data_IF_163468165143
#
_entry.id   IF_163468165143
#
_cell.length_a   1.000
_cell.length_b   1.000
_cell.length_c   1.000
_cell.angle_alpha   90.00
_cell.angle_beta   90.00
_cell.angle_gamma   90.00
#
_symmetry.space_group_name_H-M   'P 1'
#
loop_
_entity.id
_entity.type
_entity.pdbx_description
1 polymer ?
#
# COMPACT_ATOMS: atom_id res chain seq x y z
N UNK A 1 -8.59 40.46 -21.01
CA UNK A 1 -8.33 39.37 -22.07
C UNK A 1 -7.39 38.21 -21.66
N UNK A 2 -6.32 39.06 -21.30
CA UNK A 2 -4.89 38.26 -20.81
C UNK A 2 -4.98 37.22 -19.73
N UNK A 3 -5.88 38.16 -18.40
CA UNK A 3 -6.16 37.02 -17.51
C UNK A 3 -6.57 35.75 -17.76
N UNK A 4 -7.67 35.77 -18.92
CA UNK A 4 -8.50 34.42 -18.90
C UNK A 4 -7.09 33.52 -19.63
N UNK A 5 -6.40 33.92 -20.13
CA UNK A 5 -5.50 32.37 -20.53
C UNK A 5 -4.78 32.10 -19.68
N UNK A 6 -4.21 33.40 -19.30
CA UNK A 6 -2.71 32.78 -17.60
C UNK A 6 -3.71 31.92 -17.02
N UNK A 7 -5.11 31.76 -16.07
CA UNK A 7 -6.08 31.13 -15.61
C UNK A 7 -6.14 29.80 -16.40
N UNK A 8 -6.42 29.37 -17.72
CA UNK A 8 -6.24 28.42 -18.70
C UNK A 8 -5.08 27.69 -18.41
N UNK A 9 -4.16 28.28 -18.68
CA UNK A 9 -2.51 27.55 -18.45
C UNK A 9 -2.10 26.90 -17.22
N UNK A 10 -2.81 27.60 -16.16
CA UNK A 10 -2.86 27.05 -14.75
C UNK A 10 -3.86 25.90 -14.40
N UNK A 11 -5.00 26.16 -15.04
CA UNK A 11 -5.55 24.91 -15.09
C UNK A 11 -4.90 23.69 -15.43
N UNK A 12 -3.94 23.76 -16.84
CA UNK A 12 -3.64 22.64 -17.68
C UNK A 12 -2.82 22.18 -16.24
N UNK A 13 -1.55 22.82 -16.29
CA UNK A 13 -0.25 22.49 -15.29
C UNK A 13 -1.10 21.33 -13.97
N UNK A 14 -2.32 21.69 -13.18
CA UNK A 14 -2.60 21.94 -12.47
C UNK A 14 -2.97 20.14 -12.84
N UNK A 15 -3.58 19.84 -13.95
CA UNK A 15 -4.15 18.47 -14.49
C UNK A 15 -2.98 17.44 -14.88
N UNK A 16 -1.79 18.15 -15.07
CA UNK A 16 -0.77 17.39 -15.45
C UNK A 16 -0.01 16.80 -13.90
N UNK A 17 -0.05 17.52 -12.71
CA UNK A 17 0.36 17.40 -11.58
C UNK A 17 0.06 16.05 -11.08
N UNK A 18 -1.93 16.32 -11.55
CA UNK A 18 -2.87 15.02 -10.87
C UNK A 18 -2.85 14.08 -11.65
N UNK A 19 -2.02 13.74 -12.42
CA UNK A 19 -2.22 13.07 -13.19
C UNK A 19 -0.99 11.52 -12.41
N UNK A 20 0.39 12.81 -12.39
CA UNK A 20 1.62 12.18 -11.86
C UNK A 20 1.14 11.34 -10.42
N UNK A 21 0.13 11.75 -10.19
CA UNK A 21 -0.36 11.40 -8.34
C UNK A 21 -0.55 9.88 -8.24
N UNK A 22 -1.24 9.23 -9.50
CA UNK A 22 -2.07 8.00 -9.65
C UNK A 22 -0.75 7.17 -10.03
N UNK A 23 0.02 7.18 -8.63
CA UNK A 23 1.10 5.57 -8.67
C UNK A 23 0.37 4.55 -7.71
N UNK A 24 1.23 4.30 -6.98
CA UNK A 24 0.64 3.24 -6.08
C UNK A 24 -0.21 3.49 -5.12
N UNK A 25 -1.70 3.20 -4.83
CA UNK A 25 -2.01 3.60 -4.19
C UNK A 25 -2.27 3.84 -2.56
N UNK A 26 -2.30 5.15 -2.24
CA UNK A 26 -2.39 5.75 -1.07
C UNK A 26 -3.01 5.11 -0.03
N UNK A 27 -4.21 4.28 -0.35
CA UNK A 27 -5.14 3.92 0.49
C UNK A 27 -4.76 2.75 1.13
N UNK A 28 -3.72 2.14 0.72
CA UNK A 28 -2.73 0.77 0.70
C UNK A 28 -2.13 1.66 2.32
N UNK A 29 -1.62 3.06 2.23
CA UNK A 29 -0.97 3.15 3.53
C UNK A 29 -1.80 3.68 4.39
N UNK A 30 -3.16 3.95 4.19
CA UNK A 30 -3.62 4.49 5.58
C UNK A 30 -3.89 3.08 5.59
N UNK A 31 -4.18 2.03 5.53
CA UNK A 31 -4.99 0.77 5.73
C UNK A 31 -4.28 0.02 6.54
N UNK A 32 -2.46 0.36 6.56
CA UNK A 32 -1.60 0.48 7.19
C UNK A 32 -1.70 0.83 8.26
N UNK A 33 -1.81 2.14 8.13
CA UNK A 33 -1.58 3.31 9.68
C UNK A 33 -2.76 3.08 10.47
N UNK A 34 -3.86 2.28 9.98
CA UNK A 34 -4.86 2.51 10.98
C UNK A 34 -4.94 0.96 11.19
N UNK A 35 -4.00 -0.28 10.92
CA UNK A 35 -4.47 -1.55 10.92
C UNK A 35 -5.11 -2.20 10.31
N UNK A 36 -6.22 -1.76 9.65
CA UNK A 36 -6.94 -1.72 8.79
C UNK A 36 -7.74 -3.06 7.85
N UNK A 37 -7.67 -3.73 8.06
CA UNK A 37 -7.40 -5.07 7.17
C UNK A 37 -8.81 -5.38 6.26
N UNK A 38 -10.26 -4.59 6.63
CA UNK A 38 -10.99 -4.65 5.64
C UNK A 38 -11.07 -3.69 4.73
N UNK A 39 -9.93 -2.25 4.90
CA UNK A 39 -9.42 -1.60 3.82
C UNK A 39 -8.21 -1.95 2.90
N UNK A 40 -7.78 -2.88 3.56
CA UNK A 40 -6.60 -3.58 2.98
C UNK A 40 -7.23 -4.24 1.91
N UNK A 41 -8.18 -5.03 1.84
CA UNK A 41 -9.01 -6.11 1.58
C UNK A 41 -9.11 -5.65 -0.60
N UNK A 42 -9.59 -4.63 -0.30
CA UNK A 42 -9.48 -3.90 -1.47
C UNK A 42 -8.74 -3.79 -2.20
N UNK A 43 -7.48 -4.12 -2.34
CA UNK A 43 -6.28 -3.33 -2.50
C UNK A 43 -5.81 -4.47 -2.99
N UNK A 44 -6.11 -6.09 -2.52
CA UNK A 44 -5.66 -7.40 -2.28
C UNK A 44 -5.82 -8.13 -4.36
N UNK A 45 -4.76 -8.32 -4.43
CA UNK A 45 -4.94 -9.86 -5.54
C UNK A 45 -6.02 -10.86 -5.37
N UNK A 46 -6.62 -11.61 -6.19
CA UNK A 46 -7.33 -12.76 -6.11
C UNK A 46 -6.06 -13.93 -5.38
N UNK A 47 -4.78 -13.59 -5.40
CA UNK A 47 -4.06 -14.90 -4.70
C UNK A 47 -2.85 -13.54 -4.76
N UNK A 48 -2.52 -14.36 -3.25
CA UNK A 48 -1.88 -13.14 -2.58
C UNK A 48 -0.62 -14.07 -1.82
N UNK A 49 0.28 -13.57 -1.98
CA UNK A 49 1.75 -14.25 -1.28
C UNK A 49 1.78 -13.69 0.00
N UNK A 50 1.99 -14.33 1.53
CA UNK A 50 2.07 -13.61 2.40
C UNK A 50 3.42 -14.35 3.30
N UNK A 51 4.15 -12.78 3.74
CA UNK A 51 4.83 -13.75 4.37
C UNK A 51 5.79 -12.95 5.71
N UNK A 52 4.98 -13.87 6.78
CA UNK A 52 4.78 -13.47 7.92
C UNK A 52 5.83 -13.96 8.78
N UNK A 53 6.98 -13.12 9.32
CA UNK A 53 7.91 -13.57 9.48
C UNK A 53 8.88 -15.06 9.26
N UNK A 54 8.65 -14.82 8.06
CA UNK A 54 9.67 -16.02 7.52
C UNK A 54 8.80 -17.08 7.28
N UNK A 55 7.27 -17.08 7.33
CA UNK A 55 6.32 -17.88 6.95
C UNK A 55 5.60 -17.13 5.77
N UNK A 56 5.62 -17.88 4.87
CA UNK A 56 5.74 -17.76 3.42
C UNK A 56 4.11 -18.87 3.03
N UNK A 57 3.10 -18.32 2.57
CA UNK A 57 1.84 -18.90 2.57
C UNK A 57 1.08 -17.96 0.74
N UNK A 58 0.74 -18.89 0.06
CA UNK A 58 -0.02 -18.41 -0.71
C UNK A 58 -1.43 -18.65 -0.76
N UNK A 59 -2.31 -17.34 -0.67
CA UNK A 59 -3.66 -17.91 -0.36
C UNK A 59 -4.51 -16.83 -1.02
N UNK A 60 -5.87 -17.09 -1.16
CA UNK A 60 -6.38 -16.28 -2.10
C UNK A 60 -7.11 -14.92 -1.21
N UNK A 61 -7.44 -14.03 -1.70
CA UNK A 61 -8.05 -12.48 -1.02
C UNK A 61 -8.67 -12.91 -0.04
N UNK A 62 -9.90 -13.59 0.46
CA UNK A 62 -10.05 -13.88 1.76
C UNK A 62 -9.29 -14.33 2.57
N UNK A 63 -8.78 -15.32 2.07
CA UNK A 63 -7.48 -15.79 3.19
C UNK A 63 -6.37 -14.89 3.55
N UNK A 64 -6.39 -14.17 2.46
CA UNK A 64 -5.31 -12.98 2.93
C UNK A 64 -6.11 -11.67 4.06
N UNK A 65 -6.73 -11.70 4.16
CA UNK A 65 -7.59 -10.78 4.46
C UNK A 65 -7.80 -11.16 6.00
N UNK A 66 -8.26 -12.16 6.11
CA UNK A 66 -8.13 -13.20 7.77
C UNK A 66 -6.99 -12.97 8.42
N UNK A 67 -6.18 -13.44 7.47
CA UNK A 67 -4.34 -13.22 8.30
C UNK A 67 -4.12 -11.87 8.54
N UNK A 68 -4.68 -11.17 7.50
CA UNK A 68 -4.17 -9.74 7.99
C UNK A 68 -4.83 -9.23 9.54
N UNK A 69 -6.20 -9.68 9.38
CA UNK A 69 -6.70 -9.43 10.36
C UNK A 69 -6.66 -9.88 12.08
N UNK A 70 -5.64 -11.15 11.59
CA UNK A 70 -5.41 -11.64 13.03
C UNK A 70 -4.19 -11.53 13.55
N UNK A 71 -3.04 -10.82 12.57
CA UNK A 71 -2.10 -10.02 12.49
C UNK A 71 -2.21 -8.63 13.53
N UNK A 72 -3.26 -7.87 12.99
CA UNK A 72 -3.28 -6.55 13.23
C UNK A 72 -4.67 -6.76 15.07
N UNK A 73 -5.02 -7.77 14.78
CA UNK A 73 -5.56 -7.55 16.37
C UNK A 73 -4.34 -8.39 17.76
N UNK A 74 -3.12 -8.98 17.10
CA UNK A 74 -2.38 -9.55 17.94
C UNK A 74 -1.44 -8.34 18.32
N UNK A 75 -1.19 -7.19 17.16
CA UNK A 75 -0.50 -6.58 17.17
C UNK A 75 -0.71 -4.62 17.20
N UNK A 76 -1.21 -4.23 17.93
CA UNK A 76 -2.37 -3.11 17.68
C UNK A 76 -1.61 -1.95 16.89
N UNK A 77 -1.80 -1.74 15.97
CA UNK A 77 -1.01 -0.41 15.12
C UNK A 77 -1.15 0.74 15.71
N UNK A 78 -0.05 1.52 15.70
CA UNK A 78 -0.05 3.22 16.21
C UNK A 78 0.47 3.96 15.36
N UNK A 79 1.02 3.39 13.92
CA UNK A 79 1.52 3.86 12.81
C UNK A 79 1.95 3.14 11.99
N UNK A 80 1.95 3.95 10.80
CA UNK A 80 2.96 3.41 9.25
C UNK A 80 3.79 4.63 8.72
N UNK A 81 4.63 4.60 8.56
CA UNK A 81 5.67 5.25 7.70
C UNK A 81 6.16 4.92 6.79
N UNK A 82 5.90 5.49 5.53
CA UNK A 82 6.59 5.09 4.21
C UNK A 82 8.00 5.12 4.07
N UNK A 83 9.11 4.32 3.75
CA UNK A 83 10.57 4.40 3.42
C UNK A 83 10.52 4.76 2.37
N UNK A 84 10.15 3.91 1.40
CA UNK A 84 10.35 3.94 0.00
C UNK A 84 9.04 3.35 -1.01
N UNK A 85 9.03 4.23 -2.07
CA UNK A 85 7.91 3.43 -2.97
C UNK A 85 7.75 3.80 -4.35
N UNK A 86 7.92 3.34 -5.19
CA UNK A 86 8.07 3.54 -6.56
C UNK A 86 7.12 2.62 -7.27
N UNK A 87 6.84 2.61 -9.06
CA UNK A 87 6.64 2.26 -9.94
C UNK A 87 7.46 1.76 -11.04
N UNK A 88 7.12 1.03 -11.49
CA UNK A 88 8.07 0.29 -13.04
C UNK A 88 7.38 -0.08 -14.26
N UNK A 89 6.89 0.08 -14.77
CA UNK A 89 6.04 -0.30 -15.66
C UNK A 89 4.30 -1.05 -15.45
N UNK A 90 4.80 -2.55 -15.07
CA UNK A 90 3.58 -2.67 -14.47
C UNK A 90 3.37 -3.12 -13.08
N UNK A 91 4.23 -2.70 -12.31
CA UNK A 91 5.03 -3.07 -10.89
C UNK A 91 5.01 -1.75 -10.26
N UNK A 92 4.93 -1.99 -8.86
CA UNK A 92 5.05 -1.24 -8.06
C UNK A 92 5.54 -1.39 -6.55
N UNK A 93 5.87 -1.22 -5.05
CA UNK A 93 5.96 -1.31 -4.34
C UNK A 93 5.80 -0.73 -3.05
N UNK A 94 5.83 -0.74 -1.89
CA UNK A 94 5.76 0.02 -0.75
C UNK A 94 6.47 -0.39 -0.32
N UNK A 95 7.77 0.05 0.80
CA UNK A 95 8.34 -0.02 2.15
C UNK A 95 8.40 0.82 3.20
N UNK A 96 7.77 0.24 4.60
CA UNK A 96 7.52 1.15 5.08
C UNK A 96 7.81 0.65 6.43
N UNK A 97 7.68 1.38 7.51
CA UNK A 97 8.17 0.48 9.21
C UNK A 97 6.89 0.92 9.80
N UNK A 98 5.77 -0.34 10.36
CA UNK A 98 4.41 -0.25 11.16
C UNK A 98 4.99 -0.50 12.62
N UNK A 99 4.26 0.59 13.13
CA UNK A 99 4.70 0.55 14.62
C UNK A 99 3.88 0.16 15.23
N UNK A 100 3.63 -0.79 16.39
CA UNK A 100 2.47 -1.35 16.89
C UNK A 100 2.85 -1.64 18.03
N UNK A 101 1.98 -1.85 19.15
CA UNK A 101 2.17 -2.45 20.58
C UNK A 101 3.21 -3.62 21.09
N UNK A 102 3.27 -3.84 19.81
CA UNK A 102 4.32 -5.35 20.17
C UNK A 102 5.88 -4.93 19.84
N UNK A 103 6.30 -3.77 19.48
CA UNK A 103 7.57 -3.43 18.60
C UNK A 103 7.05 -3.08 16.92
N UNK A 104 8.48 -2.65 16.33
CA UNK A 104 8.22 -2.02 14.70
C UNK A 104 8.01 -3.88 13.98
N UNK A 105 7.41 -3.45 12.87
CA UNK A 105 7.77 -4.53 11.62
C UNK A 105 8.52 -4.03 10.18
N UNK A 106 8.77 -4.58 9.45
CA UNK A 106 8.91 -3.71 8.05
C UNK A 106 8.15 -4.29 7.31
N UNK A 107 7.30 -3.64 6.57
CA UNK A 107 6.55 -3.92 5.59
C UNK A 107 6.75 -3.69 4.19
N UNK A 108 6.77 -5.01 3.47
CA UNK A 108 6.67 -4.59 1.81
C UNK A 108 5.72 -5.36 1.35
N UNK A 109 5.28 -4.58 0.40
CA UNK A 109 4.01 -4.20 -0.42
C UNK A 109 4.60 -4.44 -1.82
N UNK A 110 4.62 -5.40 -2.20
CA UNK A 110 4.56 -5.72 -4.07
C UNK A 110 3.06 -5.63 -5.04
N UNK A 111 3.00 -4.53 -5.96
CA UNK A 111 2.23 -4.33 -6.66
C UNK A 111 2.35 -5.08 -8.49
N UNK A 112 1.06 -5.23 -8.56
CA UNK A 112 1.27 -5.84 -10.14
C UNK A 112 -0.22 -5.03 -10.65
N UNK A 113 -0.15 -4.06 -11.79
CA UNK A 113 -1.22 -3.71 -12.50
C UNK A 113 -2.06 -4.75 -12.95
N UNK A 114 -3.16 -4.70 -12.89
CA UNK A 114 -4.23 -5.62 -13.88
C UNK A 114 -5.40 -4.82 -13.99
N UNK A 115 -5.66 -4.97 -15.49
CA UNK A 115 -6.77 -4.06 -15.56
C UNK A 115 -6.96 -2.50 -15.26
N UNK A 116 -5.72 -1.94 -15.24
CA UNK A 116 -5.52 -0.50 -14.94
C UNK A 116 -5.02 0.24 -13.50
N UNK A 117 -5.71 -1.28 -12.33
CA UNK A 117 -5.67 -0.61 -11.07
C UNK A 117 -4.14 -1.86 -10.48
N UNK A 118 -3.70 -1.00 -9.41
CA UNK A 118 -2.23 -1.41 -8.71
C UNK A 118 -2.77 -2.61 -7.73
N UNK A 119 -2.68 -3.68 -7.70
CA UNK A 119 -3.21 -4.72 -6.48
C UNK A 119 -2.22 -5.29 -5.80
N UNK A 120 -2.48 -5.76 -4.54
CA UNK A 120 -1.44 -6.39 -3.97
C UNK A 120 -1.06 -7.76 -4.47
N UNK A 121 0.61 -8.34 -4.82
CA UNK A 121 0.17 -9.88 -5.42
C UNK A 121 1.66 -10.51 -4.03
N UNK A 122 1.90 -9.39 -3.40
CA UNK A 122 3.15 -10.21 -2.09
C UNK A 122 3.04 -9.42 -0.68
N UNK A 123 2.68 -9.53 0.43
CA UNK A 123 3.18 -8.73 1.39
C UNK A 123 4.10 -9.82 2.40
N UNK A 124 5.22 -8.55 2.76
CA UNK A 124 6.13 -9.12 4.02
C UNK A 124 6.50 -8.38 5.12
N UNK A 125 5.95 -9.23 5.82
CA UNK A 125 6.06 -8.44 7.37
C UNK A 125 7.19 -9.17 7.77
N UNK A 126 8.50 -8.55 8.43
CA UNK A 126 9.38 -8.95 9.27
C UNK A 126 9.47 -7.98 10.64
N UNK A 127 9.96 -8.54 11.97
CA UNK A 127 10.08 -7.79 12.94
C UNK A 127 11.46 -7.52 12.80
N UNK A 128 11.40 -5.95 13.26
CA UNK A 128 12.98 -5.04 13.33
C UNK A 128 13.41 -5.15 14.53
N UNK A 129 14.69 -5.32 14.57
CA UNK A 129 15.28 -5.51 15.89
C UNK A 129 15.76 -4.00 16.57
N UNK A 130 14.91 -3.42 16.14
CA UNK A 130 15.12 -1.88 17.07
C UNK A 130 14.33 -1.74 18.07
#
# INVERSE_FOLDING_TARGET
MNKRVVILCGCLLFWAVSLMAQDVPTGVVTAFNKGNSQELNGYLSDKVELILENCSVNVDRQAAKEKMAVFFSGNQVSGFTVNHQGKRDESGFIIGTLTTANGSFRVNCFFRKVANKYVIHQIRIDKTNE
#
